data_IF_534585443463
#
_entry.id   IF_534585443463
#
_cell.length_a   1.000
_cell.length_b   1.000
_cell.length_c   1.000
_cell.angle_alpha   90.00
_cell.angle_beta   90.00
_cell.angle_gamma   90.00
#
_symmetry.space_group_name_H-M   'P 1'
#
loop_
_entity.id
_entity.type
_entity.pdbx_description
1 polymer ?
#
# COMPACT_ATOMS: atom_id res chain seq x y z
N UNK A 1 -15.39 4.62 2.55
CA UNK A 1 -15.50 6.27 3.29
C UNK A 1 -13.94 6.58 3.60
N UNK A 2 -12.77 5.73 3.99
CA UNK A 2 -11.65 6.23 4.37
C UNK A 2 -10.79 6.53 2.58
N UNK A 3 -11.19 5.59 1.51
CA UNK A 3 -11.08 5.85 0.38
C UNK A 3 -11.42 7.80 -0.32
N UNK A 4 -12.75 7.83 0.38
CA UNK A 4 -13.50 8.78 -0.39
C UNK A 4 -12.93 10.17 0.18
N UNK A 5 -12.21 10.31 1.71
CA UNK A 5 -11.92 11.63 2.32
C UNK A 5 -10.41 11.33 1.78
N UNK A 6 -9.69 10.07 1.64
CA UNK A 6 -8.55 10.39 1.15
C UNK A 6 -8.70 11.28 -0.32
N UNK A 7 -9.43 11.01 -0.71
CA UNK A 7 -9.84 11.74 -2.86
C UNK A 7 -9.61 12.69 -2.58
N UNK A 8 -10.80 13.84 -1.55
CA UNK A 8 -11.09 14.78 -1.11
C UNK A 8 -9.31 15.26 -0.53
N UNK A 9 -8.92 14.73 0.30
CA UNK A 9 -7.87 15.26 1.23
C UNK A 9 -6.52 15.08 0.08
N UNK A 10 -6.41 14.15 -0.65
CA UNK A 10 -5.70 14.27 -1.92
C UNK A 10 -5.60 15.58 -3.22
N UNK A 11 -6.55 15.66 -3.27
CA UNK A 11 -7.80 16.91 -3.98
C UNK A 11 -6.88 18.04 -3.63
N UNK A 12 -7.49 18.34 -2.23
CA UNK A 12 -6.78 19.79 -1.73
C UNK A 12 -5.22 19.62 -1.08
N UNK A 13 -5.04 18.08 -1.22
CA UNK A 13 -3.17 18.24 -0.42
C UNK A 13 -2.28 18.95 -1.95
N UNK A 14 -3.29 17.93 -3.15
CA UNK A 14 -2.63 18.90 -4.55
C UNK A 14 -2.71 19.98 -5.37
N UNK A 15 -3.70 20.40 -4.75
CA UNK A 15 -4.29 21.97 -4.83
C UNK A 15 -3.50 22.93 -3.81
N UNK A 16 -3.02 22.11 -2.84
CA UNK A 16 -1.95 23.08 -1.64
C UNK A 16 -0.49 22.98 -1.78
N UNK A 17 -0.72 21.76 -2.43
CA UNK A 17 1.01 21.44 -3.02
C UNK A 17 0.84 22.30 -4.73
N UNK A 18 0.11 22.19 -5.37
CA UNK A 18 -0.13 23.13 -6.39
C UNK A 18 0.04 24.46 -6.90
N UNK A 19 -1.00 24.84 -5.50
CA UNK A 19 -0.82 26.15 -4.82
C UNK A 19 0.72 26.78 -4.43
N UNK A 20 0.66 25.21 -3.20
CA UNK A 20 2.15 25.75 -2.31
C UNK A 20 3.56 25.89 -2.96
N UNK A 21 3.30 24.59 -3.98
CA UNK A 21 4.78 24.21 -4.72
C UNK A 21 4.56 25.30 -5.98
N UNK A 22 3.78 25.99 -6.50
CA UNK A 22 3.63 27.24 -7.34
C UNK A 22 4.08 28.27 -6.39
N UNK A 23 3.57 28.49 -5.50
CA UNK A 23 4.44 29.82 -4.49
C UNK A 23 5.63 29.80 -4.67
N UNK A 24 5.81 28.55 -3.87
CA UNK A 24 7.13 28.17 -3.25
C UNK A 24 8.27 28.21 -4.55
N UNK A 25 7.99 27.79 -6.02
CA UNK A 25 8.96 27.47 -7.15
C UNK A 25 8.83 28.63 -7.40
N UNK A 26 7.73 29.46 -7.65
CA UNK A 26 7.96 31.11 -8.20
C UNK A 26 8.52 32.08 -7.28
N UNK A 27 8.40 31.76 -5.80
CA UNK A 27 9.26 32.20 -4.66
C UNK A 27 10.96 32.06 -4.52
N UNK A 28 11.13 30.75 -4.61
CA UNK A 28 12.45 30.27 -4.56
C UNK A 28 12.82 29.97 -6.23
N UNK A 29 12.11 30.26 -7.33
CA UNK A 29 12.29 30.63 -8.97
C UNK A 29 13.12 32.45 -8.75
N UNK A 30 12.04 33.31 -7.93
CA UNK A 30 12.25 34.58 -7.88
C UNK A 30 13.39 34.80 -6.99
N UNK A 31 13.57 34.31 -5.81
CA UNK A 31 14.97 34.32 -4.95
C UNK A 31 16.00 34.05 -5.37
N UNK A 32 16.34 32.93 -5.91
CA UNK A 32 16.81 31.93 -6.81
C UNK A 32 17.55 32.72 -8.26
N UNK A 33 16.66 33.11 -8.84
CA UNK A 33 16.81 33.90 -9.92
C UNK A 33 17.58 35.57 -9.69
N UNK A 34 17.17 35.89 -8.86
CA UNK A 34 17.58 37.18 -8.56
C UNK A 34 18.86 36.90 -7.74
N UNK A 35 19.00 35.70 -6.84
CA UNK A 35 20.46 35.42 -6.45
C UNK A 35 21.41 35.18 -7.31
N UNK A 36 21.31 34.33 -8.36
CA UNK A 36 21.75 33.93 -9.53
C UNK A 36 22.44 35.25 -10.78
N UNK A 37 21.35 36.36 -10.80
CA UNK A 37 21.27 37.38 -11.44
C UNK A 37 22.10 38.76 -10.83
N UNK A 38 22.51 38.96 -9.56
CA UNK A 38 22.67 39.50 -8.14
C UNK A 38 24.66 38.60 -8.78
N UNK A 39 24.64 37.61 -8.58
CA UNK A 39 26.17 36.75 -8.86
C UNK A 39 26.85 36.56 -10.24
N UNK A 40 25.66 36.62 -11.54
CA UNK A 40 25.95 36.55 -12.49
C UNK A 40 26.26 38.10 -13.14
N UNK A 41 26.28 39.51 -12.89
CA UNK A 41 26.42 40.82 -12.47
C UNK A 41 27.91 40.75 -12.10
N UNK A 42 28.45 39.94 -10.89
CA UNK A 42 29.55 40.00 -10.49
C UNK A 42 30.34 39.46 -10.89
N UNK A 43 30.04 37.56 -12.10
CA UNK A 43 30.96 37.19 -12.64
C UNK A 43 31.21 37.79 -14.15
N UNK A 44 30.13 38.62 -14.38
CA UNK A 44 30.48 39.05 -15.85
C UNK A 44 31.46 40.32 -16.04
N UNK A 45 31.32 40.88 -14.55
CA UNK A 45 32.73 41.51 -14.95
C UNK A 45 34.05 41.14 -14.50
N UNK A 46 33.93 39.94 -14.40
CA UNK A 46 35.82 38.91 -14.14
C UNK A 46 36.08 38.61 -15.18
N UNK A 47 34.65 38.12 -16.17
CA UNK A 47 35.00 36.87 -17.41
C UNK A 47 35.06 37.74 -18.40
N UNK A 48 34.90 38.91 -18.81
CA UNK A 48 35.16 40.10 -19.86
C UNK A 48 36.78 40.20 -20.39
N UNK A 49 37.57 40.01 -19.20
CA UNK A 49 39.18 40.12 -19.94
C UNK A 49 39.68 39.02 -19.94
N UNK A 50 39.19 37.47 -20.03
CA UNK A 50 39.68 36.31 -20.25
C UNK A 50 38.81 35.07 -20.43
N UNK A 51 39.10 35.14 -22.03
CA UNK A 51 38.34 34.12 -23.19
C UNK A 51 37.68 32.58 -22.60
N UNK A 52 36.01 32.80 -22.55
CA UNK A 52 35.48 31.44 -22.15
C UNK A 52 34.13 31.29 -22.04
N UNK A 53 33.81 31.97 -23.55
CA UNK A 53 32.25 31.95 -23.49
C UNK A 53 31.26 30.94 -23.42
N UNK A 54 31.74 29.58 -23.62
CA UNK A 54 31.49 28.68 -23.72
C UNK A 54 30.94 27.87 -22.22
N UNK A 55 31.64 28.63 -20.96
CA UNK A 55 31.85 27.96 -19.82
C UNK A 55 30.50 29.03 -19.77
N UNK A 56 30.25 30.22 -19.85
CA UNK A 56 28.95 30.76 -19.54
C UNK A 56 27.65 30.59 -20.09
N UNK A 57 27.50 29.68 -21.19
CA UNK A 57 26.65 29.10 -21.81
C UNK A 57 25.92 27.74 -21.25
N UNK A 58 27.27 26.75 -20.24
CA UNK A 58 27.05 25.51 -19.97
C UNK A 58 26.91 25.73 -18.49
N UNK A 59 27.03 26.97 -18.37
CA UNK A 59 26.64 27.22 -16.37
C UNK A 59 24.93 27.61 -16.78
N UNK A 60 24.30 28.65 -17.23
CA UNK A 60 23.52 29.07 -17.48
C UNK A 60 22.30 28.17 -17.83
N UNK A 61 22.82 26.90 -18.88
CA UNK A 61 22.27 25.32 -18.75
C UNK A 61 21.98 24.59 -17.93
N UNK A 62 22.84 24.53 -17.06
CA UNK A 62 22.85 23.49 -16.02
C UNK A 62 22.43 24.13 -14.49
N UNK A 63 22.84 25.18 -14.96
CA UNK A 63 22.09 25.98 -13.41
C UNK A 63 20.36 25.74 -13.33
N UNK A 64 19.76 26.24 -14.39
CA UNK A 64 18.60 26.55 -14.75
C UNK A 64 17.77 25.09 -15.01
N UNK A 65 18.24 24.26 -15.25
CA UNK A 65 17.39 23.02 -15.42
C UNK A 65 17.60 21.90 -14.63
N UNK A 66 18.58 21.98 -13.87
CA UNK A 66 19.20 20.67 -12.94
C UNK A 66 18.53 20.78 -11.76
N UNK A 67 18.32 22.18 -11.39
CA UNK A 67 17.45 22.48 -9.97
C UNK A 67 15.71 22.07 -10.13
N UNK A 68 15.12 22.73 -11.38
CA UNK A 68 14.30 22.33 -11.61
C UNK A 68 13.87 20.91 -11.65
N UNK A 69 14.67 20.03 -12.68
CA UNK A 69 14.25 18.59 -12.35
C UNK A 69 14.57 18.02 -11.28
N UNK A 70 15.68 18.65 -10.86
CA UNK A 70 15.44 17.25 -9.04
C UNK A 70 14.27 17.66 -8.13
N UNK A 71 13.60 19.11 -8.42
CA UNK A 71 12.67 19.33 -7.77
C UNK A 71 11.46 18.30 -8.40
N UNK A 72 11.60 18.34 -9.84
CA UNK A 72 10.21 17.69 -9.76
C UNK A 72 10.69 16.22 -10.08
N UNK A 73 11.61 15.73 -9.65
CA UNK A 73 11.77 14.16 -9.78
C UNK A 73 11.91 13.84 -8.14
N UNK A 74 12.00 14.62 -6.73
CA UNK A 74 11.65 14.72 -5.80
C UNK A 74 10.21 15.12 -5.17
N UNK A 75 9.46 15.59 -6.12
CA UNK A 75 8.17 15.41 -5.64
C UNK A 75 7.21 14.56 -6.29
N UNK A 76 7.96 13.89 -7.68
CA UNK A 76 7.43 12.84 -8.01
C UNK A 76 7.58 11.42 -7.43
N UNK A 77 8.34 11.08 -7.17
CA UNK A 77 9.12 10.20 -6.20
C UNK A 77 8.34 10.36 -4.81
N UNK A 78 8.35 10.90 -3.99
CA UNK A 78 7.40 11.52 -2.99
C UNK A 78 6.13 10.81 -3.38
N UNK A 79 5.49 11.23 -4.50
CA UNK A 79 3.71 10.61 -4.68
C UNK A 79 3.62 9.18 -4.74
N UNK A 80 4.63 8.76 -5.95
CA UNK A 80 4.86 7.23 -6.26
C UNK A 80 4.51 6.56 -4.45
N UNK A 81 5.57 6.73 -3.75
CA UNK A 81 6.01 6.43 -2.52
C UNK A 81 4.39 6.36 -1.41
N UNK A 82 4.20 7.34 -1.39
CA UNK A 82 2.93 7.57 -0.90
C UNK A 82 1.72 6.35 -1.33
N UNK A 83 1.60 6.09 -2.47
CA UNK A 83 0.61 5.24 -3.01
C UNK A 83 0.97 4.00 -2.77
N UNK A 84 2.55 3.46 -3.01
CA UNK A 84 3.11 2.54 -2.96
C UNK A 84 2.42 1.98 -1.14
N UNK A 85 2.72 2.53 -0.40
CA UNK A 85 2.72 2.60 0.80
C UNK A 85 1.32 2.53 1.45
N UNK A 86 0.51 2.85 0.69
CA UNK A 86 -0.86 2.38 1.32
C UNK A 86 -1.23 1.06 1.19
N UNK A 87 -0.92 1.22 -0.31
CA UNK A 87 -1.30 -0.52 -1.12
C UNK A 87 -1.11 -1.60 -0.17
N UNK A 88 0.28 -1.72 0.24
CA UNK A 88 1.21 -2.04 1.31
C UNK A 88 0.46 -2.69 2.96
N UNK A 89 0.32 -1.08 3.24
CA UNK A 89 -0.57 -1.11 4.26
C UNK A 89 -1.49 -2.01 4.48
N UNK A 90 -2.89 -1.46 3.50
CA UNK A 90 -3.85 -2.69 3.41
C UNK A 90 -3.54 -3.50 3.06
N UNK A 91 -2.55 -4.01 2.05
CA UNK A 91 -2.72 -5.42 1.70
C UNK A 91 -1.83 -6.49 3.14
N UNK A 92 -0.89 -5.93 3.93
CA UNK A 92 -0.43 -6.21 5.36
C UNK A 92 -1.93 -6.00 6.20
N UNK A 93 -2.50 -5.34 6.29
CA UNK A 93 -3.56 -5.74 7.47
C UNK A 93 -4.61 -6.52 7.37
N UNK A 94 -4.96 -7.14 5.59
CA UNK A 94 -5.95 -8.03 4.91
C UNK A 94 -5.54 -9.27 5.86
N UNK A 95 -4.20 -9.78 5.53
CA UNK A 95 -2.91 -10.59 6.08
C UNK A 95 -3.30 -10.80 7.60
N UNK A 96 -2.95 -9.49 8.15
CA UNK A 96 -2.86 -10.22 9.67
C UNK A 96 -4.61 -10.46 10.03
N UNK A 97 -5.96 -9.31 9.25
CA UNK A 97 -6.82 -10.39 9.63
C UNK A 97 -7.08 -11.70 9.47
N UNK A 98 -6.78 -11.80 8.32
CA UNK A 98 -6.67 -13.58 7.83
C UNK A 98 -6.09 -14.45 8.98
N UNK A 99 -4.69 -14.19 8.85
CA UNK A 99 -3.73 -14.94 10.37
C UNK A 99 -4.81 -15.02 11.49
N UNK A 100 -5.43 -13.82 11.75
CA UNK A 100 -6.43 -13.83 12.97
C UNK A 100 -7.43 -14.86 13.36
N UNK A 101 -8.14 -15.31 12.05
CA UNK A 101 -9.22 -15.96 12.27
C UNK A 101 -8.64 -17.57 12.22
N UNK A 102 -7.39 -17.83 11.59
CA UNK A 102 -7.21 -19.27 11.97
C UNK A 102 -6.60 -19.62 12.86
N UNK A 103 -5.63 -18.55 13.79
CA UNK A 103 -5.52 -18.65 14.70
C UNK A 103 -6.32 -18.77 16.02
N UNK A 104 -7.72 -17.67 15.79
CA UNK A 104 -8.57 -18.35 16.59
C UNK A 104 -9.31 -19.44 16.35
N UNK A 105 -9.30 -20.27 15.32
CA UNK A 105 -10.23 -21.33 15.04
C UNK A 105 -9.54 -22.38 15.63
N UNK A 106 -8.01 -22.45 15.56
CA UNK A 106 -6.81 -23.48 15.95
C UNK A 106 -7.37 -23.45 17.52
N UNK A 107 -7.27 -22.33 18.15
CA UNK A 107 -7.02 -22.48 19.52
C UNK A 107 -8.30 -22.03 20.39
N UNK A 108 -9.71 -22.22 19.31
CA UNK A 108 -10.95 -22.02 20.44
C UNK A 108 -11.89 -22.98 19.91
N UNK A 109 -11.75 -23.57 18.55
CA UNK A 109 -12.60 -25.01 18.19
C UNK A 109 -11.50 -26.28 18.95
N UNK A 110 -12.22 -26.54 19.78
CA UNK A 110 -12.08 -28.38 20.28
C UNK A 110 -11.69 -29.06 18.96
N UNK A 111 -10.94 -30.09 18.65
CA UNK A 111 -11.52 -31.04 17.91
C UNK A 111 -12.10 -31.97 18.11
N UNK A 112 -12.49 -31.91 16.59
CA UNK A 112 -13.42 -33.06 16.60
C UNK A 112 -13.70 -34.56 17.19
N UNK A 113 -11.99 -34.72 16.88
CA UNK A 113 -11.41 -35.92 17.06
C UNK A 113 -11.05 -36.24 19.08
N UNK A 114 -12.49 -37.31 19.07
CA UNK A 114 -12.29 -38.16 20.43
C UNK A 114 -11.18 -38.91 20.49
N UNK A 115 -10.66 -38.90 21.88
CA UNK A 115 -9.41 -39.87 21.82
C UNK A 115 -10.38 -41.20 22.10
N UNK A 116 -11.27 -41.82 22.07
CA UNK A 116 -11.98 -42.92 21.99
C UNK A 116 -12.47 -43.49 21.11
N UNK A 117 -11.87 -42.65 19.12
CA UNK A 117 -12.22 -42.64 18.28
C UNK A 117 -11.28 -43.12 17.77
N UNK A 118 -10.04 -43.29 18.06
CA UNK A 118 -9.43 -44.47 17.58
C UNK A 118 -9.18 -45.74 17.61
N UNK A 119 -9.54 -46.21 16.83
CA UNK A 119 -10.43 -47.69 16.33
C UNK A 119 -9.18 -47.87 15.08
N UNK A 120 -8.41 -48.77 15.19
CA UNK A 120 -7.35 -48.98 14.15
C UNK A 120 -8.72 -49.51 12.84
N UNK A 121 -8.28 -48.74 11.58
CA UNK A 121 -9.31 -49.30 10.46
C UNK A 121 -8.88 -50.69 10.14
N UNK A 122 -9.38 -51.83 9.99
CA UNK A 122 -8.70 -52.89 9.35
C UNK A 122 -8.57 -52.76 7.84
N UNK A 123 -7.64 -53.36 7.50
CA UNK A 123 -6.45 -53.26 6.09
C UNK A 123 -7.22 -54.06 5.11
N UNK A 124 -8.89 -54.50 5.23
CA UNK A 124 -9.75 -54.83 4.37
C UNK A 124 -10.94 -53.80 4.05
N UNK A 125 -11.29 -52.97 4.46
CA UNK A 125 -12.11 -51.61 4.99
C UNK A 125 -11.83 -50.41 3.76
N UNK A 126 -13.02 -49.81 3.15
CA UNK A 126 -14.14 -51.02 3.25
C UNK A 126 -14.33 -52.21 2.33
N UNK A 127 -14.62 -53.48 2.40
CA UNK A 127 -14.84 -54.03 1.65
C UNK A 127 -16.01 -54.19 1.16
N UNK A 128 -16.96 -53.78 1.40
CA UNK A 128 -18.17 -53.32 0.90
C UNK A 128 -19.04 -51.72 1.31
N UNK A 129 -19.17 -51.13 0.61
CA UNK A 129 -19.64 -49.84 0.85
C UNK A 129 -20.87 -49.86 1.24
N UNK A 130 -21.24 -50.72 1.94
CA UNK A 130 -23.28 -50.57 2.46
C UNK A 130 -22.88 -49.60 3.84
N UNK A 131 -23.75 -48.56 3.81
CA UNK A 131 -23.55 -47.92 5.06
C UNK A 131 -25.54 -47.78 5.45
N UNK A 132 -25.67 -48.30 6.37
CA UNK A 132 -26.35 -48.33 7.09
C UNK A 132 -26.85 -47.26 8.14
N UNK A 133 -27.94 -46.57 8.43
CA UNK A 133 -28.28 -45.63 9.26
C UNK A 133 -29.22 -46.05 10.10
N UNK A 134 -29.32 -46.19 11.48
CA UNK A 134 -29.74 -46.66 12.07
C UNK A 134 -30.04 -45.80 12.91
N UNK A 135 -31.21 -44.84 12.71
CA UNK A 135 -32.12 -44.61 13.90
C UNK A 135 -31.13 -43.37 14.67
N UNK A 136 -30.51 -42.51 13.66
CA UNK A 136 -29.38 -41.47 13.95
C UNK A 136 -30.15 -40.15 14.04
N UNK A 137 -30.50 -39.65 15.58
CA UNK A 137 -31.08 -38.06 15.82
C UNK A 137 -29.84 -37.14 15.51
N UNK A 138 -29.83 -36.55 14.29
CA UNK A 138 -28.81 -35.67 14.65
C UNK A 138 -29.85 -34.19 13.76
N UNK A 139 -29.47 -33.05 14.78
CA UNK A 139 -29.56 -31.80 14.60
C UNK A 139 -28.88 -31.09 15.49
N UNK A 140 -28.78 -29.62 14.64
CA UNK A 140 -28.23 -28.39 14.87
C UNK A 140 -28.31 -28.15 16.45
N UNK A 141 -27.56 -27.62 17.44
CA UNK A 141 -27.84 -26.87 18.61
C UNK A 141 -29.01 -25.80 18.41
N UNK A 142 -28.78 -25.10 17.16
CA UNK A 142 -29.21 -23.99 17.36
C UNK A 142 -30.40 -24.14 16.35
N UNK A 143 -30.83 -24.90 15.76
CA UNK A 143 -32.45 -25.28 14.94
C UNK A 143 -33.23 -26.02 15.91
N UNK A 144 -34.23 -25.39 16.26
CA UNK A 144 -35.29 -26.18 17.10
C UNK A 144 -36.07 -27.52 16.20
N UNK A 145 -35.93 -27.51 14.60
CA UNK A 145 -36.07 -28.73 14.26
C UNK A 145 -35.17 -29.55 14.18
N UNK A 146 -35.96 -30.80 14.60
CA UNK A 146 -34.51 -31.87 14.54
C UNK A 146 -34.36 -32.20 12.94
N UNK A 147 -33.46 -32.12 12.12
CA UNK A 147 -33.25 -32.01 10.75
C UNK A 147 -33.72 -33.50 10.46
N UNK A 148 -33.16 -34.30 10.54
CA UNK A 148 -33.41 -35.80 10.57
C UNK A 148 -34.46 -36.59 11.87
N UNK A 149 -35.34 -36.16 11.03
CA UNK A 149 -36.53 -37.00 11.98
C UNK A 149 -37.35 -38.14 11.16
N UNK A 150 -36.80 -38.21 9.77
CA UNK A 150 -37.57 -39.01 8.94
C UNK A 150 -36.32 -40.04 7.67
N UNK A 151 -35.38 -40.67 8.66
CA UNK A 151 -34.87 -42.11 8.25
C UNK A 151 -35.59 -43.13 8.33
N UNK A 152 -36.35 -43.65 7.74
CA UNK A 152 -37.26 -45.09 7.96
C UNK A 152 -37.42 -45.40 6.22
#
# INVERSE_FOLDING_TARGET
>A
MIITMSQGSFAILIGVFRAGATKAVHCLCRRMTLGQLTRSMKLKKETHDKGGDVSVYLYLGRAIGLFLAVVFTVAMSSFVFRLSFLTLWSNLETHISSIQRVRWFTQNVPSEHQPSERIEIPPGWPSQGLIEFSHVPAGYKYVRFIALRIMC
#
